data_IF_907545142800
#
_entry.id   IF_907545142800
#
_cell.length_a   1.000
_cell.length_b   1.000
_cell.length_c   1.000
_cell.angle_alpha   90.00
_cell.angle_beta   90.00
_cell.angle_gamma   90.00
#
_symmetry.space_group_name_H-M   'P 1'
#
loop_
_entity.id
_entity.type
_entity.pdbx_description
1 polymer ?
#
# COMPACT_ATOMS: atom_id res chain seq x y z
N UNK A 1 -16.93 -54.04 -9.66
CA UNK A 1 -15.57 -53.59 -9.17
C UNK A 1 -16.27 -52.10 -8.78
N UNK A 2 -16.58 -51.57 -6.92
CA UNK A 2 -16.54 -50.08 -6.80
C UNK A 2 -15.60 -49.44 -7.34
N UNK A 3 -15.73 -48.51 -8.40
CA UNK A 3 -14.35 -47.64 -9.01
C UNK A 3 -14.12 -46.62 -7.58
N UNK A 4 -12.89 -46.50 -7.42
CA UNK A 4 -12.50 -45.63 -5.90
C UNK A 4 -12.43 -44.00 -6.59
N UNK A 5 -13.11 -43.18 -5.66
CA UNK A 5 -12.85 -41.94 -5.74
C UNK A 5 -12.47 -41.38 -6.01
N UNK A 6 -11.84 -40.74 -7.33
CA UNK A 6 -10.30 -40.02 -7.39
C UNK A 6 -10.42 -38.47 -6.56
N UNK A 7 -11.42 -38.14 -6.23
CA UNK A 7 -10.96 -36.47 -5.54
C UNK A 7 -12.53 -36.73 -4.42
N UNK A 8 -12.06 -36.79 -3.00
CA UNK A 8 -12.60 -36.12 -2.03
C UNK A 8 -12.14 -35.28 -0.81
N UNK A 9 -13.09 -34.35 -0.39
CA UNK A 9 -12.78 -33.82 0.60
C UNK A 9 -13.32 -34.55 2.12
N UNK A 10 -12.20 -34.19 2.79
CA UNK A 10 -12.40 -34.44 4.47
C UNK A 10 -13.51 -34.22 5.03
N UNK A 11 -14.53 -33.05 4.29
CA UNK A 11 -15.86 -32.55 4.53
C UNK A 11 -17.26 -34.07 4.05
N UNK A 12 -17.10 -34.23 2.91
CA UNK A 12 -17.82 -35.40 2.40
C UNK A 12 -17.16 -37.08 3.27
N UNK A 13 -16.03 -37.38 3.51
CA UNK A 13 -16.15 -38.46 4.21
C UNK A 13 -16.57 -38.48 5.51
N UNK A 14 -16.59 -37.30 6.16
CA UNK A 14 -17.40 -37.08 7.28
C UNK A 14 -19.04 -36.76 7.45
N UNK A 15 -19.48 -36.70 6.09
CA UNK A 15 -20.75 -36.47 5.97
C UNK A 15 -21.43 -38.31 5.83
N UNK A 16 -20.53 -39.02 4.96
CA UNK A 16 -20.71 -40.66 4.58
C UNK A 16 -20.47 -41.06 5.80
N UNK A 17 -19.68 -40.97 6.85
CA UNK A 17 -19.00 -41.58 8.09
C UNK A 17 -20.57 -41.16 9.16
N UNK A 18 -21.11 -39.94 8.88
CA UNK A 18 -22.19 -39.65 9.69
C UNK A 18 -23.74 -40.65 9.24
N UNK A 19 -23.60 -40.69 8.40
CA UNK A 19 -24.26 -41.60 7.27
C UNK A 19 -24.57 -43.02 8.26
N UNK A 20 -23.14 -43.74 7.87
CA UNK A 20 -22.73 -44.94 8.41
C UNK A 20 -22.89 -45.07 9.72
N UNK A 21 -23.03 -44.02 10.78
CA UNK A 21 -23.01 -43.96 12.11
C UNK A 21 -24.63 -44.03 12.48
N UNK A 22 -24.78 -43.07 11.92
CA UNK A 22 -26.60 -43.25 11.53
C UNK A 22 -27.27 -44.61 11.73
N UNK A 23 -26.82 -45.32 10.30
CA UNK A 23 -27.20 -46.30 10.05
C UNK A 23 -26.99 -47.84 11.16
N UNK A 24 -26.19 -47.49 12.59
CA UNK A 24 -26.33 -48.46 13.74
C UNK A 24 -24.16 -48.87 12.84
N UNK A 25 -23.73 -48.89 12.56
CA UNK A 25 -22.76 -49.56 12.10
C UNK A 25 -21.60 -48.81 13.02
N UNK A 26 -20.79 -50.12 13.59
CA UNK A 26 -19.76 -49.84 14.62
C UNK A 26 -18.25 -48.82 13.98
N UNK A 27 -18.07 -48.14 14.82
CA UNK A 27 -16.53 -47.61 14.12
C UNK A 27 -15.49 -48.04 13.77
N UNK A 28 -15.84 -49.13 14.27
CA UNK A 28 -14.24 -50.57 13.37
C UNK A 28 -14.56 -50.85 12.27
N UNK A 29 -15.92 -51.15 11.83
CA UNK A 29 -16.24 -51.27 10.50
C UNK A 29 -16.86 -49.95 9.39
N UNK A 30 -16.79 -48.77 10.12
CA UNK A 30 -16.84 -47.67 9.39
C UNK A 30 -15.84 -47.05 8.60
N UNK A 31 -14.35 -47.48 8.86
CA UNK A 31 -13.05 -47.66 8.64
C UNK A 31 -12.92 -48.53 7.51
N UNK A 32 -13.68 -49.80 7.94
CA UNK A 32 -13.30 -50.96 6.68
C UNK A 32 -14.25 -50.64 5.55
N UNK A 33 -15.44 -50.08 5.62
CA UNK A 33 -16.35 -49.91 4.25
C UNK A 33 -16.10 -48.61 3.60
N UNK A 34 -15.17 -47.68 4.30
CA UNK A 34 -14.73 -46.35 3.45
C UNK A 34 -13.28 -46.36 3.22
N UNK A 35 -12.23 -47.62 3.62
CA UNK A 35 -11.20 -47.55 2.95
C UNK A 35 -11.08 -47.87 1.33
N UNK A 36 -11.80 -48.84 0.87
CA UNK A 36 -11.63 -49.53 -0.21
C UNK A 36 -12.83 -48.42 -1.45
N UNK A 37 -12.74 -47.74 -0.67
CA UNK A 37 -13.64 -46.52 -1.71
C UNK A 37 -12.76 -45.32 -1.84
N UNK A 38 -11.87 -44.64 -0.70
CA UNK A 38 -11.73 -43.55 -0.58
C UNK A 38 -10.01 -44.05 -1.07
N UNK A 39 -9.53 -44.78 -0.84
CA UNK A 39 -8.02 -45.65 -0.89
C UNK A 39 -6.79 -45.03 -0.03
N UNK A 40 -6.06 -44.60 -0.38
CA UNK A 40 -4.82 -43.37 0.13
C UNK A 40 -5.53 -42.17 1.13
N UNK A 41 -6.50 -41.44 0.27
CA UNK A 41 -7.23 -40.45 0.63
C UNK A 41 -8.04 -40.15 2.31
N UNK A 42 -8.51 -41.43 2.45
CA UNK A 42 -9.52 -42.01 3.41
C UNK A 42 -8.75 -41.49 4.93
N UNK A 43 -9.88 -40.96 5.28
CA UNK A 43 -9.49 -40.64 6.88
C UNK A 43 -9.24 -41.97 7.75
N UNK A 44 -8.15 -41.41 8.64
CA UNK A 44 -7.17 -42.22 9.62
C UNK A 44 -8.48 -43.25 10.68
N UNK A 45 -8.26 -44.35 10.33
CA UNK A 45 -8.79 -44.86 11.43
C UNK A 45 -9.15 -44.11 12.96
N UNK A 46 -8.14 -43.40 13.43
CA UNK A 46 -7.95 -42.50 14.94
C UNK A 46 -9.14 -41.32 14.38
N UNK A 47 -8.79 -40.99 13.72
CA UNK A 47 -9.47 -39.59 12.67
C UNK A 47 -11.21 -40.10 12.96
N UNK A 48 -11.84 -41.42 12.29
CA UNK A 48 -13.06 -42.15 12.55
C UNK A 48 -13.42 -42.01 13.90
N UNK A 49 -13.52 -42.31 14.57
CA UNK A 49 -12.99 -43.05 16.18
C UNK A 49 -13.29 -41.66 16.93
N UNK A 50 -12.54 -40.94 16.90
CA UNK A 50 -13.16 -39.36 17.28
C UNK A 50 -13.87 -38.82 17.03
N UNK A 51 -14.23 -38.98 15.47
CA UNK A 51 -15.49 -38.13 14.78
C UNK A 51 -16.97 -38.83 15.67
N UNK A 52 -16.70 -40.20 15.44
CA UNK A 52 -18.34 -41.39 15.78
C UNK A 52 -18.26 -40.62 17.07
N UNK A 53 -16.93 -40.50 18.04
CA UNK A 53 -17.21 -40.37 19.48
C UNK A 53 -18.07 -38.84 19.28
N UNK A 54 -17.79 -37.71 19.06
CA UNK A 54 -18.34 -36.34 18.79
C UNK A 54 -19.56 -36.47 18.46
N UNK A 55 -20.45 -37.43 17.53
CA UNK A 55 -21.35 -37.37 17.00
C UNK A 55 -22.81 -38.14 17.94
N UNK A 56 -21.75 -39.42 19.12
CA UNK A 56 -22.16 -39.88 20.07
C UNK A 56 -22.51 -39.22 21.46
N UNK A 57 -21.85 -37.48 21.30
CA UNK A 57 -21.53 -36.81 21.97
C UNK A 57 -22.90 -35.28 22.08
N UNK A 58 -23.76 -36.02 20.59
CA UNK A 58 -24.41 -34.85 19.97
C UNK A 58 -24.41 -33.78 19.09
N UNK A 59 -23.14 -34.00 18.74
CA UNK A 59 -22.61 -33.39 17.24
C UNK A 59 -23.33 -33.24 16.06
N UNK A 60 -23.55 -32.31 15.39
CA UNK A 60 -24.45 -32.31 14.15
C UNK A 60 -24.02 -31.60 13.16
N UNK A 61 -22.65 -30.82 13.78
CA UNK A 61 -22.02 -30.39 12.47
C UNK A 61 -20.86 -31.04 11.81
N UNK A 62 -20.41 -31.52 10.88
CA UNK A 62 -19.48 -31.70 10.00
C UNK A 62 -18.15 -31.11 9.46
N UNK A 63 -18.42 -29.56 9.96
CA UNK A 63 -17.32 -28.80 9.86
C UNK A 63 -16.22 -29.05 11.07
N UNK A 64 -15.05 -28.52 11.16
CA UNK A 64 -14.25 -28.11 12.29
C UNK A 64 -14.85 -27.10 12.89
N UNK A 65 -15.18 -27.35 14.30
CA UNK A 65 -15.07 -25.86 15.29
C UNK A 65 -14.44 -24.68 14.86
N UNK A 66 -14.41 -23.28 14.66
CA UNK A 66 -13.63 -22.53 14.75
C UNK A 66 -12.48 -22.75 16.55
N UNK A 67 -11.58 -23.00 16.22
CA UNK A 67 -10.68 -22.99 16.97
C UNK A 67 -9.96 -21.84 17.67
N UNK A 68 -10.42 -21.78 18.78
CA UNK A 68 -10.00 -20.31 19.25
C UNK A 68 -8.48 -20.16 19.55
N UNK A 69 -7.69 -19.71 18.83
CA UNK A 69 -6.11 -19.26 18.88
C UNK A 69 -6.16 -18.30 20.01
N UNK A 70 -5.07 -18.32 20.92
CA UNK A 70 -3.98 -17.47 21.66
C UNK A 70 -4.67 -16.42 21.65
N UNK A 71 -5.59 -16.52 22.86
CA UNK A 71 -6.33 -14.48 22.58
C UNK A 71 -5.30 -13.69 22.55
N UNK A 72 -5.53 -12.57 21.68
CA UNK A 72 -5.08 -11.69 21.39
C UNK A 72 -5.38 -10.37 22.04
N UNK A 73 -4.94 -10.42 23.71
CA UNK A 73 -5.31 -10.09 24.46
C UNK A 73 -4.49 -8.13 24.20
N UNK A 74 -3.62 -8.14 23.20
CA UNK A 74 -2.73 -6.93 22.74
C UNK A 74 -3.41 -5.21 21.94
N UNK A 75 -4.52 -6.82 20.60
CA UNK A 75 -5.32 -5.77 20.20
C UNK A 75 -6.23 -5.04 20.09
N UNK A 76 -6.47 -4.36 21.84
CA UNK A 76 -7.30 -3.63 22.48
C UNK A 76 -7.30 -2.69 21.59
N UNK A 77 -8.86 -1.93 21.29
CA UNK A 77 -8.98 -0.61 21.12
C UNK A 77 -8.20 0.60 22.21
N UNK A 78 -8.04 0.09 23.80
CA UNK A 78 -7.55 0.88 24.60
C UNK A 78 -5.97 0.88 24.34
N UNK A 79 -5.43 -0.27 23.69
CA UNK A 79 -4.09 0.06 23.16
C UNK A 79 -3.75 1.02 22.15
N UNK A 80 -4.99 0.57 21.11
CA UNK A 80 -4.75 1.79 20.25
C UNK A 80 -4.44 3.31 20.36
N UNK A 81 -5.76 3.77 21.28
CA UNK A 81 -5.74 4.93 21.86
C UNK A 81 -4.63 5.38 22.46
N UNK A 82 -4.23 4.62 23.44
CA UNK A 82 -2.71 4.36 23.96
C UNK A 82 -1.54 4.98 23.27
N UNK A 83 -1.15 4.07 22.33
CA UNK A 83 -0.11 4.29 21.27
C UNK A 83 -0.51 5.63 20.86
N UNK A 84 -1.64 6.36 20.52
CA UNK A 84 -1.85 7.42 19.39
C UNK A 84 -1.65 8.93 20.47
N UNK A 85 -2.22 8.49 21.56
CA UNK A 85 -1.73 9.32 22.85
C UNK A 85 -0.35 9.59 22.61
N UNK A 86 0.51 8.44 22.67
CA UNK A 86 2.21 8.67 22.60
C UNK A 86 2.55 9.41 21.53
N UNK A 87 2.34 8.99 20.63
CA UNK A 87 2.72 9.55 18.92
C UNK A 87 1.98 11.30 19.42
N UNK A 88 1.02 11.69 19.85
CA UNK A 88 0.57 12.92 19.53
C UNK A 88 1.02 13.94 21.11
N UNK A 89 1.95 13.35 21.61
CA UNK A 89 2.57 13.47 22.82
C UNK A 89 3.86 14.41 22.18
N UNK A 90 4.79 13.47 21.65
CA UNK A 90 5.99 13.51 20.76
C UNK A 90 5.47 12.59 19.45
N UNK A 91 5.98 13.45 18.58
CA UNK A 91 6.12 13.16 16.91
C UNK A 91 7.12 12.09 16.63
N UNK A 92 8.38 12.31 17.48
CA UNK A 92 9.51 11.52 17.11
C UNK A 92 9.83 10.09 18.24
N UNK A 93 8.79 9.82 18.41
CA UNK A 93 8.94 8.80 19.55
C UNK A 93 9.91 7.70 18.65
N UNK A 94 9.92 6.86 18.95
CA UNK A 94 10.77 5.57 18.49
C UNK A 94 9.69 4.42 18.92
N UNK A 95 9.80 3.92 17.88
CA UNK A 95 9.13 2.23 18.15
C UNK A 95 9.38 1.34 19.24
N UNK A 96 10.66 1.53 20.07
CA UNK A 96 11.09 0.53 21.45
C UNK A 96 10.19 1.30 22.84
N UNK A 97 10.11 2.14 22.55
CA UNK A 97 9.45 3.28 24.03
C UNK A 97 8.15 2.42 24.19
N UNK A 98 7.35 2.95 23.13
CA UNK A 98 5.84 2.49 22.75
C UNK A 98 5.82 1.45 22.93
N UNK A 99 6.57 0.35 22.33
CA UNK A 99 6.66 -1.13 22.64
C UNK A 99 7.01 -1.72 23.98
N UNK A 100 7.63 -1.09 24.55
CA UNK A 100 7.91 -1.82 25.77
C UNK A 100 6.80 -0.93 26.69
N UNK A 101 6.08 0.08 26.60
CA UNK A 101 4.80 0.56 27.24
C UNK A 101 3.37 -0.24 26.79
N UNK A 102 3.25 -0.62 26.04
CA UNK A 102 1.98 -1.41 25.53
C UNK A 102 2.65 -3.04 25.53
N UNK A 103 3.60 -3.28 26.00
CA UNK A 103 3.90 -5.01 26.22
C UNK A 103 3.91 -5.85 25.00
N UNK A 104 4.46 -5.19 23.89
CA UNK A 104 4.11 -5.91 22.91
C UNK A 104 5.44 -5.93 21.60
N UNK A 105 5.60 -6.63 20.86
CA UNK A 105 6.49 -6.85 19.68
C UNK A 105 6.64 -5.96 18.79
N UNK A 106 7.71 -5.42 17.85
CA UNK A 106 7.36 -5.04 16.84
C UNK A 106 6.39 -5.34 15.68
N UNK A 107 6.66 -7.10 15.72
CA UNK A 107 5.16 -6.92 14.50
C UNK A 107 3.93 -6.85 15.25
N UNK A 108 3.68 -6.97 16.19
CA UNK A 108 2.33 -6.79 16.58
C UNK A 108 1.97 -5.29 16.65
N UNK A 109 2.78 -4.29 17.13
CA UNK A 109 2.38 -3.20 16.08
C UNK A 109 1.99 -2.36 14.92
N UNK A 110 2.60 -3.29 13.99
CA UNK A 110 2.59 -3.29 12.46
C UNK A 110 1.33 -4.10 12.37
N UNK A 111 1.56 -5.53 12.81
CA UNK A 111 0.30 -5.99 11.92
C UNK A 111 -1.02 -6.31 12.72
N UNK A 112 -1.19 -5.93 14.10
CA UNK A 112 -2.40 -5.66 14.28
C UNK A 112 -2.42 -4.72 14.80
N UNK A 113 -1.47 -3.67 15.23
CA UNK A 113 -2.10 -2.74 15.62
C UNK A 113 -1.94 -1.13 14.39
N UNK A 114 -1.32 -1.49 13.56
CA UNK A 114 -1.76 -0.79 12.08
C UNK A 114 -0.47 0.09 12.26
N UNK A 115 0.07 0.55 12.92
CA UNK A 115 1.13 1.84 13.20
C UNK A 115 2.33 1.02 12.13
N UNK A 116 3.00 2.22 11.70
CA UNK A 116 3.66 2.07 10.99
C UNK A 116 4.96 3.11 10.63
N UNK A 117 6.03 3.35 11.03
CA UNK A 117 6.95 4.30 11.09
C UNK A 117 7.35 5.07 10.01
N UNK A 118 7.34 6.14 10.13
CA UNK A 118 7.27 7.41 8.58
C UNK A 118 8.27 8.04 8.49
N UNK A 119 9.15 8.16 7.78
CA UNK A 119 10.57 9.17 7.65
C UNK A 119 10.37 10.62 7.85
N UNK A 120 10.67 11.27 8.60
CA UNK A 120 10.33 12.74 8.07
C UNK A 120 10.67 13.58 6.52
N UNK A 121 10.02 13.87 6.20
CA UNK A 121 10.44 14.14 5.04
C UNK A 121 11.28 15.70 5.27
N UNK A 122 12.34 16.07 4.05
CA UNK A 122 13.56 17.52 4.90
C UNK A 122 12.68 18.64 4.32
N UNK A 123 12.39 19.82 5.12
CA UNK A 123 11.65 20.44 4.36
C UNK A 123 12.98 22.12 4.85
N UNK A 124 12.68 22.57 3.35
CA UNK A 124 13.96 23.46 3.00
C UNK A 124 14.31 24.73 4.28
N UNK A 125 12.70 24.88 4.94
CA UNK A 125 12.99 26.44 5.65
C UNK A 125 11.45 25.91 6.68
N UNK A 126 11.50 26.85 7.59
CA UNK A 126 10.46 26.75 8.99
C UNK A 126 9.74 28.29 8.43
N UNK A 127 8.40 27.73 8.06
CA UNK A 127 7.87 28.59 7.34
C UNK A 127 7.35 29.45 8.17
N UNK A 128 7.16 30.99 8.33
CA UNK A 128 6.64 32.14 8.92
C UNK A 128 5.32 31.97 9.19
N UNK A 129 4.51 32.62 9.37
CA UNK A 129 2.69 32.67 9.63
C UNK A 129 2.19 33.18 8.00
N UNK A 130 2.87 34.64 7.78
CA UNK A 130 2.67 35.56 6.62
C UNK A 130 3.17 33.94 5.36
N UNK A 131 4.26 33.79 5.71
CA UNK A 131 4.86 32.99 4.71
C UNK A 131 3.19 31.87 4.16
N UNK A 132 2.71 30.82 5.05
CA UNK A 132 1.59 30.10 5.34
C UNK A 132 0.54 30.52 4.79
N UNK A 133 0.35 31.67 5.07
CA UNK A 133 -1.40 32.47 4.56
C UNK A 133 -0.64 33.35 3.15
N UNK A 134 0.47 33.40 2.08
CA UNK A 134 0.86 33.88 1.28
C UNK A 134 0.86 32.10 0.31
N UNK A 135 1.27 31.39 0.70
CA UNK A 135 0.63 30.10 0.28
C UNK A 135 -0.12 29.61 -0.20
N UNK A 136 -0.86 29.57 0.98
CA UNK A 136 -2.36 29.46 1.07
C UNK A 136 -3.09 30.50 -0.48
N UNK A 137 -2.80 31.64 -0.28
CA UNK A 137 -3.37 32.53 -1.26
C UNK A 137 -2.71 31.93 -2.50
N UNK A 138 -1.90 31.76 -2.95
CA UNK A 138 -1.26 31.54 -4.14
C UNK A 138 -1.38 30.13 -4.96
N UNK A 139 -2.42 29.37 -3.64
CA UNK A 139 -2.73 28.33 -4.35
C UNK A 139 -4.14 27.88 -4.57
N UNK A 140 -4.57 29.09 -4.44
CA UNK A 140 -6.71 29.22 -4.28
C UNK A 140 -6.86 29.47 -5.57
N UNK A 141 -6.36 30.24 -6.55
CA UNK A 141 -6.95 30.68 -8.16
C UNK A 141 -5.94 30.94 -8.92
N UNK A 142 -6.21 30.58 -10.10
CA UNK A 142 -5.43 31.28 -11.58
C UNK A 142 -3.34 30.42 -11.63
N UNK A 143 -4.01 29.34 -11.01
CA UNK A 143 -2.57 28.59 -10.91
C UNK A 143 -2.21 27.43 -12.23
N UNK A 144 -1.53 27.95 -13.45
CA UNK A 144 -1.81 26.56 -14.65
C UNK A 144 -0.28 26.18 -14.13
N UNK A 145 -0.44 24.85 -14.05
CA UNK A 145 0.78 23.66 -13.61
C UNK A 145 1.08 22.41 -14.76
N UNK A 146 1.89 23.32 -15.39
CA UNK A 146 2.46 22.19 -16.48
C UNK A 146 3.25 21.14 -16.30
N UNK A 147 3.51 20.22 -16.20
CA UNK A 147 4.37 18.41 -15.61
C UNK A 147 4.04 17.80 -17.30
N UNK A 148 4.51 16.77 -17.09
CA UNK A 148 4.77 15.56 -17.83
C UNK A 148 4.00 14.46 -17.75
N UNK A 149 3.32 13.54 -18.61
CA UNK A 149 2.44 12.25 -18.43
C UNK A 149 3.17 11.35 -17.87
N UNK A 150 3.99 11.27 -16.72
CA UNK A 150 4.20 10.32 -16.11
C UNK A 150 3.31 9.54 -14.74
N UNK A 151 3.60 8.44 -15.04
CA UNK A 151 2.18 7.29 -14.29
C UNK A 151 1.72 7.72 -12.74
N UNK A 152 2.25 8.55 -11.61
CA UNK A 152 2.34 9.03 -10.62
C UNK A 152 1.79 10.56 -10.67
N UNK A 153 2.14 11.26 -11.91
CA UNK A 153 1.09 12.60 -12.29
C UNK A 153 -0.29 12.12 -12.83
N UNK A 154 -0.49 11.45 -13.37
CA UNK A 154 -1.70 11.22 -14.48
C UNK A 154 -2.72 10.23 -13.39
N UNK A 155 -1.89 9.82 -12.26
CA UNK A 155 -3.02 8.84 -11.11
C UNK A 155 -4.08 9.47 -10.75
N UNK A 156 -5.05 8.78 -10.42
CA UNK A 156 -6.60 9.67 -9.91
C UNK A 156 -6.28 10.18 -8.78
N UNK A 157 -5.94 9.90 -7.49
CA UNK A 157 -5.66 10.52 -6.56
C UNK A 157 -4.89 11.96 -6.90
N UNK A 158 -3.67 12.13 -7.79
CA UNK A 158 -3.09 13.43 -8.08
C UNK A 158 -4.63 14.53 -8.58
N UNK A 159 -5.07 13.39 -9.52
CA UNK A 159 -6.21 14.03 -10.82
C UNK A 159 -7.18 14.66 -9.42
N UNK A 160 -7.87 14.38 -8.72
CA UNK A 160 -8.48 14.46 -7.69
C UNK A 160 -8.09 15.66 -6.71
N UNK A 161 -6.54 15.49 -6.38
CA UNK A 161 -6.08 16.51 -5.40
C UNK A 161 -5.71 18.27 -6.28
N UNK A 162 -5.45 17.63 -7.86
CA UNK A 162 -5.47 19.37 -8.88
C UNK A 162 -6.45 20.01 -8.75
N UNK A 163 -8.11 19.10 -9.02
CA UNK A 163 -9.49 19.51 -8.83
C UNK A 163 -9.64 20.21 -7.87
N UNK A 164 -8.97 19.81 -6.31
CA UNK A 164 -9.43 20.35 -5.23
C UNK A 164 -8.91 21.92 -5.47
N UNK A 165 -7.44 22.08 -5.44
CA UNK A 165 -6.50 22.76 -5.78
C UNK A 165 -7.22 23.90 -6.73
N UNK A 166 -8.25 23.75 -7.61
CA UNK A 166 -8.69 24.49 -8.74
C UNK A 166 -7.54 25.06 -10.06
N UNK A 167 -6.79 24.19 -10.06
CA UNK A 167 -5.39 24.00 -10.66
C UNK A 167 -5.78 23.70 -12.34
N UNK A 168 -5.49 24.68 -13.36
CA UNK A 168 -5.57 24.22 -14.74
C UNK A 168 -4.13 23.66 -15.15
N UNK A 169 -4.29 22.85 -15.59
CA UNK A 169 -3.33 21.65 -16.20
C UNK A 169 -3.20 21.87 -17.68
N UNK A 170 -2.18 21.94 -18.44
CA UNK A 170 -2.29 22.32 -19.90
C UNK A 170 -1.76 20.83 -20.29
N UNK A 171 -2.39 20.40 -21.61
CA UNK A 171 -1.94 19.30 -22.02
C UNK A 171 -0.56 19.09 -22.39
N UNK A 172 0.35 18.62 -22.37
CA UNK A 172 1.42 17.72 -22.19
C UNK A 172 2.13 16.85 -23.45
N UNK A 173 2.39 16.90 -24.48
CA UNK A 173 2.55 16.18 -25.44
C UNK A 173 3.40 14.75 -24.64
N UNK A 174 3.33 13.40 -25.30
CA UNK A 174 4.44 12.43 -24.93
C UNK A 174 5.97 12.63 -25.73
N UNK A 175 6.62 12.46 -25.07
CA UNK A 175 7.97 12.57 -25.21
C UNK A 175 8.70 13.71 -25.64
N UNK A 176 7.94 15.23 -25.10
CA UNK A 176 8.07 16.43 -25.49
C UNK A 176 9.16 17.33 -24.33
N UNK A 177 10.30 17.04 -23.95
CA UNK A 177 11.50 17.61 -23.22
C UNK A 177 11.49 18.58 -23.53
N UNK A 178 11.75 18.97 -25.20
CA UNK A 178 12.11 20.40 -25.75
C UNK A 178 10.41 21.10 -25.92
N UNK A 179 9.80 20.64 -24.91
CA UNK A 179 8.62 21.43 -24.72
C UNK A 179 8.18 21.80 -22.72
N UNK A 180 9.43 21.05 -22.57
CA UNK A 180 9.55 21.22 -20.74
C UNK A 180 10.35 22.37 -20.28
N UNK A 181 9.96 23.69 -19.68
CA UNK A 181 11.03 24.51 -19.39
C UNK A 181 12.02 24.27 -18.19
N UNK A 182 11.92 23.22 -17.81
CA UNK A 182 12.81 21.93 -16.83
C UNK A 182 13.96 21.66 -17.10
N UNK A 183 13.34 20.84 -18.20
CA UNK A 183 14.16 19.96 -19.08
C UNK A 183 15.14 21.06 -19.92
N UNK A 184 14.86 22.03 -21.13
CA UNK A 184 15.97 22.89 -21.62
C UNK A 184 16.05 23.73 -21.25
N UNK A 185 15.65 24.39 -20.35
CA UNK A 185 15.89 25.63 -19.20
C UNK A 185 16.96 25.39 -17.84
N UNK A 186 16.27 24.78 -17.13
CA UNK A 186 16.47 24.80 -16.15
C UNK A 186 17.46 23.56 -15.43
N UNK A 187 17.27 22.30 -16.07
CA UNK A 187 18.42 21.33 -15.53
C UNK A 187 19.42 21.29 -16.39
N UNK A 188 21.09 20.95 -15.49
CA UNK A 188 22.23 20.70 -16.71
C UNK A 188 22.39 19.44 -15.74
N UNK A 189 22.63 18.02 -16.53
CA UNK A 189 23.30 17.19 -16.05
C UNK A 189 24.55 17.52 -15.33
N UNK A 190 24.69 17.81 -14.25
CA UNK A 190 26.01 17.55 -12.96
C UNK A 190 25.80 16.10 -12.28
N UNK A 191 27.22 16.20 -12.26
CA UNK A 191 27.65 15.09 -11.35
C UNK A 191 28.10 15.56 -9.66
N UNK A 192 27.68 14.84 -8.76
CA UNK A 192 27.82 15.49 -7.53
C UNK A 192 28.54 14.19 -7.00
N UNK A 193 29.78 13.98 -5.69
CA UNK A 193 30.50 13.03 -5.34
C UNK A 193 29.36 12.31 -3.94
N UNK A 194 28.24 13.26 -3.82
CA UNK A 194 27.98 13.20 -2.65
C UNK A 194 26.50 14.16 -2.29
N UNK A 195 25.42 13.30 -1.71
CA UNK A 195 24.14 14.10 -1.44
C UNK A 195 23.92 15.36 -0.42
N UNK A 196 24.87 15.70 0.23
CA UNK A 196 25.42 16.59 1.07
C UNK A 196 26.04 18.08 0.03
N UNK A 197 26.91 17.59 -0.94
CA UNK A 197 27.22 18.35 -2.30
C UNK A 197 25.92 18.67 -3.10
N UNK A 198 25.10 18.00 -3.44
CA UNK A 198 24.08 18.12 -4.40
C UNK A 198 22.99 18.89 -3.67
N UNK A 199 22.80 18.57 -2.07
CA UNK A 199 21.94 19.71 -1.43
C UNK A 199 22.79 21.24 -1.43
N UNK A 200 23.62 21.43 -1.03
CA UNK A 200 24.61 22.79 -1.02
C UNK A 200 24.47 23.48 -2.36
N UNK A 201 24.80 22.95 -3.24
CA UNK A 201 25.33 23.03 -4.65
C UNK A 201 23.86 23.75 -5.47
N UNK A 202 23.40 22.54 -5.57
CA UNK A 202 21.85 23.38 -5.66
C UNK A 202 21.48 24.28 -5.31
N UNK A 203 21.07 24.06 -3.93
CA UNK A 203 20.76 24.93 -3.25
C UNK A 203 21.45 26.92 -3.70
N UNK A 204 22.72 26.79 -3.08
CA UNK A 204 23.46 28.01 -3.86
C UNK A 204 23.03 28.10 -5.33
N UNK A 205 22.91 27.69 -6.19
CA UNK A 205 22.86 27.99 -7.28
C UNK A 205 21.38 28.40 -7.44
N UNK A 206 20.00 27.89 -7.06
CA UNK A 206 19.54 28.52 -7.03
C UNK A 206 18.56 29.98 -6.43
N UNK A 207 19.68 30.12 -5.58
CA UNK A 207 19.93 31.32 -4.72
C UNK A 207 20.68 32.68 -5.31
N UNK A 208 21.64 32.18 -6.64
CA UNK A 208 22.49 33.16 -7.03
C UNK A 208 21.56 33.79 -8.29
N UNK A 209 20.30 32.84 -9.10
CA UNK A 209 19.62 32.82 -10.26
C UNK A 209 18.98 34.16 -10.07
N UNK A 210 18.71 34.99 -10.98
CA UNK A 210 18.44 36.03 -10.77
C UNK A 210 16.84 35.92 -11.49
N UNK A 211 15.77 37.06 -11.37
CA UNK A 211 14.55 36.57 -11.69
C UNK A 211 14.26 36.18 -13.05
N UNK A 212 15.02 37.14 -13.79
CA UNK A 212 15.29 37.33 -15.52
C UNK A 212 15.25 36.35 -15.99
N UNK A 213 16.08 34.97 -15.07
CA UNK A 213 16.62 33.74 -16.02
C UNK A 213 15.40 32.82 -16.05
N UNK A 214 14.56 32.69 -14.86
CA UNK A 214 13.41 32.08 -14.94
C UNK A 214 12.03 32.77 -15.98
N UNK A 215 12.27 33.83 -16.00
CA UNK A 215 11.81 34.90 -17.29
C UNK A 215 11.75 33.96 -18.49
N UNK A 216 13.08 34.00 -18.37
CA UNK A 216 13.67 33.72 -20.04
C UNK A 216 13.38 31.98 -20.26
N UNK A 217 13.22 31.26 -19.35
CA UNK A 217 12.69 29.59 -19.68
C UNK A 217 11.24 29.86 -20.17
N UNK A 218 10.45 30.78 -19.54
CA UNK A 218 9.12 30.58 -19.57
C UNK A 218 9.01 31.56 -21.09
N UNK A 219 9.32 32.56 -21.22
CA UNK A 219 9.65 33.06 -23.09
C UNK A 219 10.27 32.59 -23.76
N UNK A 220 10.91 31.35 -23.57
CA UNK A 220 11.61 30.26 -24.49
C UNK A 220 10.46 29.44 -24.55
N UNK A 221 9.59 28.77 -23.24
CA UNK A 221 8.52 28.11 -24.20
C UNK A 221 7.41 28.09 -24.85
N UNK A 222 7.32 30.00 -25.20
CA UNK A 222 6.32 30.44 -26.29
C UNK A 222 6.54 29.85 -27.61
N UNK A 223 8.48 30.56 -27.75
CA UNK A 223 8.82 30.66 -28.71
C UNK A 223 8.65 29.30 -29.22
N UNK A 224 9.17 28.53 -28.52
CA UNK A 224 9.43 26.65 -29.00
C UNK A 224 7.83 26.29 -29.49
N UNK A 225 6.73 26.56 -28.70
CA UNK A 225 5.53 26.23 -29.33
C UNK A 225 5.43 26.77 -30.53
N UNK A 226 5.09 27.81 -30.99
CA UNK A 226 5.11 28.86 -32.51
C UNK A 226 6.21 27.24 -33.11
N UNK A 227 7.09 27.51 -32.72
CA UNK A 227 8.26 26.38 -33.66
C UNK A 227 8.04 25.12 -33.98
N UNK A 228 7.42 24.40 -32.90
CA UNK A 228 6.89 23.12 -33.06
C UNK A 228 5.41 23.14 -33.97
N UNK A 229 5.09 24.24 -33.65
CA UNK A 229 3.51 24.29 -34.71
C UNK A 229 4.40 24.16 -36.29
N UNK A 230 5.33 25.23 -36.73
CA UNK A 230 6.33 25.38 -37.72
C UNK A 230 6.72 24.24 -38.14
N UNK A 231 6.93 23.50 -37.45
CA UNK A 231 8.00 21.89 -38.04
C UNK A 231 6.74 20.85 -37.49
N UNK A 232 5.31 21.01 -37.64
CA UNK A 232 4.74 20.18 -37.63
C UNK A 232 4.81 18.93 -36.52
N UNK A 233 5.22 19.17 -35.61
CA UNK A 233 5.00 18.68 -34.45
C UNK A 233 7.35 18.05 -34.21
N UNK A 234 7.71 17.92 -35.55
CA UNK A 234 9.16 17.71 -34.83
C UNK A 234 10.01 18.14 -33.79
N UNK A 235 10.96 17.58 -33.87
CA UNK A 235 11.47 17.90 -32.19
C UNK A 235 12.80 19.03 -32.52
N UNK A 236 12.59 20.65 -31.50
CA UNK A 236 13.08 21.28 -31.64
C UNK A 236 14.45 21.41 -31.06
N UNK A 237 15.55 21.26 -31.86
CA UNK A 237 16.87 21.58 -31.43
C UNK A 237 17.31 22.57 -30.61
N UNK A 238 18.09 22.47 -29.06
CA UNK A 238 18.59 23.56 -28.60
C UNK A 238 18.91 24.34 -28.48
#
# INVERSE_FOLDING_TARGET
MAAPLSECTTLEQRSVMRFLWSKGTESKNIHKEMLPIYGEKCLSRQAVYNWVQKFSEGRTRIEDEHRVCRPTVIATEANVQRVEGLIRADRWITINPIATVIGCSHGIMHDRLGFHKVCAQWVPRMLTPQHKMQRMGLLTKGVLLLHDNARPHTANKTNETLRNFKWEVPEHPPYSSDLAPNDFHLFDPEHFPDEEAVQREVTAWFRQQPKEFYAAGFQGLVKRWDKCLNVQGDYIEK
#
